data_IF_974221222093
#
_entry.id   IF_974221222093
#
_cell.length_a   1.000
_cell.length_b   1.000
_cell.length_c   1.000
_cell.angle_alpha   90.00
_cell.angle_beta   90.00
_cell.angle_gamma   90.00
#
_symmetry.space_group_name_H-M   'P 1'
#
loop_
_entity.id
_entity.type
_entity.pdbx_description
1 polymer ?
#
# COMPACT_ATOMS: atom_id res chain seq x y z
N UNK A 1 0.38 21.62 8.72
CA UNK A 1 -0.99 20.94 9.31
C UNK A 1 -1.45 20.06 8.15
N UNK A 2 -2.19 19.00 8.56
CA UNK A 2 -2.40 17.88 7.70
C UNK A 2 -3.85 18.00 7.01
N UNK A 3 -4.57 18.16 5.57
CA UNK A 3 -5.45 18.09 5.41
C UNK A 3 -6.62 16.96 5.63
N UNK A 4 -6.14 15.87 5.81
CA UNK A 4 -6.92 14.50 6.83
C UNK A 4 -7.32 14.78 7.19
N UNK A 5 -6.43 15.79 9.15
CA UNK A 5 -7.25 16.44 10.13
C UNK A 5 -8.07 17.63 9.74
N UNK A 6 -8.44 18.04 8.78
CA UNK A 6 -9.53 18.87 8.81
C UNK A 6 -10.72 18.28 8.54
N UNK A 7 -10.70 16.99 7.57
CA UNK A 7 -11.73 15.78 6.94
C UNK A 7 -12.09 14.88 8.12
N UNK A 8 -11.25 14.74 8.97
CA UNK A 8 -12.31 13.59 9.74
C UNK A 8 -11.68 14.05 11.19
N UNK A 9 -12.36 13.75 12.14
CA UNK A 9 -12.51 13.97 13.84
C UNK A 9 -11.15 13.02 14.20
N UNK A 10 -10.76 13.25 15.69
CA UNK A 10 -10.42 12.45 16.10
C UNK A 10 -11.06 11.27 16.39
N UNK A 11 -12.11 11.05 16.76
CA UNK A 11 -12.89 9.63 17.06
C UNK A 11 -13.12 9.46 15.82
N UNK A 12 -13.08 9.71 15.12
CA UNK A 12 -13.31 8.93 13.12
C UNK A 12 -11.90 8.37 12.97
N UNK A 13 -10.89 8.71 13.22
CA UNK A 13 -9.29 8.25 13.09
C UNK A 13 -9.24 7.18 13.55
N UNK A 14 -10.27 7.63 15.02
CA UNK A 14 -9.88 6.01 15.87
C UNK A 14 -10.62 4.57 14.92
N UNK A 15 -11.37 4.89 14.15
CA UNK A 15 -12.27 3.70 13.41
C UNK A 15 -12.04 4.04 12.02
N UNK A 16 -10.50 4.03 11.75
CA UNK A 16 -10.26 3.49 10.39
C UNK A 16 -10.16 2.67 10.38
N UNK A 17 -10.91 1.25 9.26
CA UNK A 17 -11.17 0.17 9.48
C UNK A 17 -9.94 -0.65 7.91
N UNK A 18 -10.17 0.69 7.06
CA UNK A 18 -9.52 -0.07 5.69
C UNK A 18 -9.20 1.39 5.39
N UNK A 19 -7.90 1.26 4.50
CA UNK A 19 -6.89 2.39 3.87
C UNK A 19 -6.80 1.69 2.37
N UNK A 20 -7.03 1.73 1.57
CA UNK A 20 -6.58 2.05 0.48
C UNK A 20 -6.52 2.97 -0.33
N UNK A 21 -4.88 3.17 -1.64
CA UNK A 21 -3.81 3.95 -1.83
C UNK A 21 -4.00 3.23 -3.16
N UNK A 22 -4.51 4.02 -4.51
CA UNK A 22 -4.18 3.63 -5.51
C UNK A 22 -3.24 5.03 -6.35
N UNK A 23 -2.24 4.55 -6.86
CA UNK A 23 -1.31 4.99 -7.25
C UNK A 23 -1.73 5.37 -8.78
N UNK A 24 -1.84 6.54 -9.27
CA UNK A 24 -2.26 6.87 -10.71
C UNK A 24 -0.94 7.67 -11.30
N UNK A 25 -0.62 8.22 -12.60
CA UNK A 25 0.74 8.97 -12.81
C UNK A 25 0.65 10.32 -12.26
N UNK A 26 -0.12 11.03 -12.32
CA UNK A 26 0.25 12.26 -11.62
C UNK A 26 -0.34 12.69 -10.43
N UNK A 27 -1.20 11.41 -9.66
CA UNK A 27 -2.33 11.47 -9.06
C UNK A 27 -2.21 10.62 -7.83
N UNK A 28 -2.58 10.78 -6.65
CA UNK A 28 -2.82 9.33 -5.92
C UNK A 28 -4.35 9.57 -5.54
N UNK A 29 -5.27 8.63 -4.75
CA UNK A 29 -6.16 8.48 -4.50
C UNK A 29 -6.07 7.38 -3.24
N UNK A 30 -6.56 8.59 -2.12
CA UNK A 30 -6.68 7.88 -0.59
C UNK A 30 -8.09 7.27 -0.33
N UNK A 31 -8.28 6.25 -0.15
CA UNK A 31 -9.61 5.95 0.55
C UNK A 31 -9.32 5.22 1.89
N UNK A 32 -10.45 6.26 2.85
CA UNK A 32 -10.69 5.24 4.02
C UNK A 32 -12.08 5.27 4.52
N UNK A 33 -12.11 4.18 4.62
CA UNK A 33 -13.53 3.28 5.47
C UNK A 33 -13.38 3.44 6.58
N UNK A 34 -14.47 4.68 7.48
CA UNK A 34 -14.67 4.66 8.54
C UNK A 34 -15.19 3.92 9.24
N UNK A 35 -15.51 3.56 10.40
CA UNK A 35 -16.77 2.31 11.23
C UNK A 35 -17.39 1.44 10.31
N UNK A 36 -16.48 0.79 9.60
CA UNK A 36 -16.91 -0.55 8.61
C UNK A 36 -18.05 -0.30 7.70
N UNK A 37 -18.38 0.96 7.90
CA UNK A 37 -19.60 1.47 6.98
C UNK A 37 -19.55 2.42 5.64
N UNK A 38 -19.14 1.57 4.27
CA UNK A 38 -19.18 1.76 3.16
C UNK A 38 -19.47 3.62 3.00
N UNK A 39 -20.56 3.82 3.40
CA UNK A 39 -21.04 5.13 3.31
C UNK A 39 -20.61 6.49 3.72
N UNK A 40 -19.56 5.74 4.98
CA UNK A 40 -18.67 7.26 5.33
C UNK A 40 -17.37 7.36 4.96
N UNK A 41 -16.99 6.30 3.54
CA UNK A 41 -15.72 6.47 3.08
C UNK A 41 -15.14 7.73 2.45
N UNK A 42 -14.29 8.33 3.03
CA UNK A 42 -13.34 9.14 2.81
C UNK A 42 -12.81 8.59 2.02
N UNK A 43 -13.07 9.94 0.41
CA UNK A 43 -11.65 10.03 -0.62
C UNK A 43 -11.26 11.38 -1.05
N UNK A 44 -9.70 11.14 -0.93
CA UNK A 44 -9.15 11.92 -1.18
C UNK A 44 -8.00 12.20 -2.52
N UNK A 45 -8.57 13.04 -2.98
CA UNK A 45 -7.32 12.72 -4.14
C UNK A 45 -6.17 14.54 -4.27
N UNK A 46 -5.00 13.96 -4.66
CA UNK A 46 -3.96 14.40 -4.41
C UNK A 46 -3.14 14.87 -5.98
N UNK A 47 -3.24 15.50 -6.48
CA UNK A 47 -3.41 15.50 -8.28
C UNK A 47 -1.72 16.84 -8.58
N UNK A 48 -1.19 16.64 -8.97
CA UNK A 48 0.18 17.49 -9.78
C UNK A 48 -0.36 18.01 -10.64
N UNK A 49 -0.72 19.12 -10.57
CA UNK A 49 -1.23 20.55 -11.25
C UNK A 49 0.25 21.73 -11.84
N UNK A 50 1.08 21.19 -12.61
CA UNK A 50 2.09 22.25 -13.59
C UNK A 50 3.38 21.32 -12.03
N UNK A 51 3.66 22.63 -11.19
CA UNK A 51 4.74 22.35 -10.11
C UNK A 51 3.64 22.54 -8.75
N UNK A 52 2.30 22.39 -8.87
CA UNK A 52 1.89 22.28 -7.55
C UNK A 52 1.09 21.23 -7.18
N UNK A 53 0.02 21.19 -5.85
CA UNK A 53 -0.61 19.84 -6.02
C UNK A 53 -1.97 20.45 -5.63
N UNK A 54 -2.95 20.01 -6.24
CA UNK A 54 -4.72 20.26 -5.71
C UNK A 54 -4.90 18.79 -5.39
N UNK A 55 -5.36 19.03 -4.13
CA UNK A 55 -5.51 18.23 -2.86
C UNK A 55 -7.39 18.43 -2.79
N UNK A 56 -8.36 17.23 -3.26
CA UNK A 56 -9.69 17.49 -3.45
C UNK A 56 -10.11 16.35 -2.27
N UNK A 57 -10.83 16.46 -1.49
CA UNK A 57 -11.99 15.68 -0.77
C UNK A 57 -13.45 15.95 -0.97
N UNK A 58 -13.44 14.99 -1.70
CA UNK A 58 -14.95 15.04 -1.98
C UNK A 58 -16.06 15.00 -1.25
N UNK A 59 -16.17 14.35 -0.47
CA UNK A 59 -16.96 13.97 0.64
C UNK A 59 -17.52 15.29 1.31
N UNK A 60 -16.15 16.17 1.31
CA UNK A 60 -16.75 17.27 2.19
C UNK A 60 -17.05 18.71 1.09
N UNK A 61 -16.65 18.31 0.10
CA UNK A 61 -16.58 19.39 -0.90
C UNK A 61 -15.69 20.37 -0.92
N UNK A 62 -14.44 20.08 -0.24
CA UNK A 62 -13.47 20.47 -0.38
C UNK A 62 -11.88 20.33 -0.88
N UNK A 63 -11.45 21.45 -1.87
CA UNK A 63 -10.47 21.72 -2.36
C UNK A 63 -9.11 22.62 -1.70
N UNK A 64 -8.25 21.93 -1.95
CA UNK A 64 -6.98 22.99 -1.55
C UNK A 64 -5.47 22.38 -2.51
N UNK A 65 -5.54 24.31 -2.71
CA UNK A 65 -4.12 24.01 -3.61
C UNK A 65 -2.73 24.44 -2.64
N UNK A 66 -1.83 23.65 -2.67
CA UNK A 66 -0.82 23.80 -2.03
C UNK A 66 0.56 24.38 -3.25
N UNK A 67 1.38 25.14 -3.08
CA UNK A 67 2.12 25.81 -4.14
C UNK A 67 3.42 24.86 -4.35
N UNK A 68 3.93 24.68 -4.86
CA UNK A 68 5.40 24.38 -5.40
C UNK A 68 5.34 23.01 -4.73
N UNK A 69 4.89 22.11 -4.71
CA UNK A 69 4.84 21.23 -3.46
C UNK A 69 4.48 20.16 -4.75
N UNK A 70 5.44 19.25 -4.70
CA UNK A 70 4.98 17.25 -5.36
C UNK A 70 4.26 16.71 -4.27
N UNK A 71 3.11 15.81 -5.34
CA UNK A 71 1.98 15.63 -4.69
C UNK A 71 2.37 14.23 -3.54
N UNK A 72 3.27 13.50 -4.26
CA UNK A 72 3.95 12.52 -3.58
C UNK A 72 3.91 12.61 -2.13
N UNK A 73 4.98 13.87 -2.32
CA UNK A 73 5.55 14.54 -0.94
C UNK A 73 4.37 14.68 0.01
N UNK A 74 3.35 15.78 -0.33
CA UNK A 74 2.15 15.97 0.35
C UNK A 74 1.33 14.58 1.11
N UNK A 75 0.97 13.72 -0.46
CA UNK A 75 0.69 12.23 0.21
C UNK A 75 1.17 11.56 1.44
N UNK A 76 2.72 11.57 1.64
CA UNK A 76 2.76 10.68 2.57
C UNK A 76 2.83 11.51 4.16
N UNK A 77 2.81 12.96 3.56
CA UNK A 77 2.76 13.12 5.29
C UNK A 77 1.67 12.94 5.43
N UNK A 78 0.43 13.10 4.91
CA UNK A 78 -1.24 12.76 5.58
C UNK A 78 -1.24 11.42 5.79
N UNK A 79 -0.54 10.23 4.98
CA UNK A 79 -0.65 8.89 5.62
C UNK A 79 0.33 8.69 6.50
N UNK A 80 2.02 9.35 6.61
CA UNK A 80 2.00 9.19 7.85
C UNK A 80 1.03 9.75 9.31
N UNK A 81 0.49 10.79 9.22
CA UNK A 81 -0.54 10.81 10.26
C UNK A 81 -1.74 10.10 10.66
N UNK A 82 -1.80 8.78 9.82
CA UNK A 82 -2.86 7.78 10.04
C UNK A 82 -1.58 6.69 10.19
N UNK A 83 -0.68 6.02 9.74
CA UNK A 83 0.03 5.16 10.14
C UNK A 83 0.67 4.98 10.81
N UNK A 84 0.91 6.52 11.50
CA UNK A 84 1.97 6.30 12.98
C UNK A 84 0.64 6.53 14.16
N UNK A 85 -0.35 6.25 14.42
CA UNK A 85 -1.50 6.17 15.06
C UNK A 85 -1.40 4.76 15.93
N UNK A 86 -0.61 4.72 17.07
CA UNK A 86 -0.19 3.65 18.02
C UNK A 86 -1.51 2.79 17.84
N UNK A 87 -2.95 3.06 18.12
CA UNK A 87 -4.09 2.32 18.35
C UNK A 87 -4.94 1.76 16.49
N UNK A 88 -4.07 2.31 15.55
CA UNK A 88 -4.61 1.84 14.23
C UNK A 88 -4.33 0.20 14.24
N UNK A 89 -5.66 -0.14 14.12
CA UNK A 89 -6.26 -1.92 13.54
C UNK A 89 -6.60 -1.79 12.74
N UNK A 90 -6.17 -2.17 11.56
CA UNK A 90 -6.48 -2.21 10.03
C UNK A 90 -7.80 -3.45 9.74
N UNK A 91 -8.75 -3.64 9.37
CA UNK A 91 -9.25 -5.05 8.33
C UNK A 91 -8.46 -5.02 7.54
N UNK A 92 -8.32 -4.13 6.49
CA UNK A 92 -7.49 -4.20 5.34
C UNK A 92 -6.89 -2.75 4.53
N UNK A 93 -5.36 -3.27 4.15
CA UNK A 93 -4.51 -2.81 4.18
C UNK A 93 -4.34 -2.83 2.27
N UNK A 94 -4.70 -1.63 1.32
CA UNK A 94 -4.55 -1.92 -0.05
C UNK A 94 -3.65 -0.87 -0.80
N UNK A 95 -2.17 -1.12 -1.33
CA UNK A 95 -1.88 -0.24 -1.74
C UNK A 95 -1.81 -1.16 -3.81
N UNK A 96 -2.51 -0.09 -4.63
CA UNK A 96 -2.54 -0.41 -5.85
C UNK A 96 -1.69 0.68 -7.01
N UNK A 97 -1.77 0.48 -8.15
CA UNK A 97 -1.78 1.37 -9.18
C UNK A 97 -2.45 1.15 -10.30
N UNK A 98 -3.14 2.14 -11.31
CA UNK A 98 -3.86 2.06 -11.94
C UNK A 98 -2.82 2.57 -13.13
N UNK A 99 -2.79 2.10 -14.10
CA UNK A 99 -1.80 2.96 -15.64
C UNK A 99 -2.71 3.53 -16.28
N UNK A 100 -4.09 3.70 -15.60
CA UNK A 100 -5.10 4.05 -16.82
C UNK A 100 -4.61 5.18 -17.71
N UNK A 101 -4.75 4.59 -19.03
CA UNK A 101 -4.59 5.75 -20.17
C UNK A 101 -3.40 5.26 -21.27
N UNK A 102 -2.70 4.46 -20.64
CA UNK A 102 -1.41 3.29 -21.36
C UNK A 102 -1.06 1.80 -21.57
N UNK A 103 -0.98 1.04 -22.19
CA UNK A 103 -0.92 -0.23 -21.96
C UNK A 103 0.34 -0.37 -22.41
N UNK A 104 1.37 0.84 -22.07
CA UNK A 104 3.02 0.99 -22.77
C UNK A 104 4.07 0.33 -21.45
N UNK A 105 4.17 -0.69 -21.86
CA UNK A 105 5.53 -1.44 -20.84
C UNK A 105 6.54 -0.23 -20.65
N UNK A 106 7.14 0.04 -21.44
CA UNK A 106 8.14 1.06 -21.29
C UNK A 106 7.65 2.59 -20.73
N UNK A 107 6.67 2.53 -20.81
CA UNK A 107 5.47 3.77 -20.21
C UNK A 107 5.95 3.65 -18.36
N UNK A 108 5.09 2.47 -18.53
CA UNK A 108 5.17 1.80 -16.89
C UNK A 108 6.56 1.94 -16.24
N UNK A 109 7.50 1.51 -16.99
CA UNK A 109 8.72 1.57 -16.45
C UNK A 109 9.21 2.84 -16.49
N UNK A 110 9.46 3.78 -17.35
CA UNK A 110 10.05 4.83 -17.02
C UNK A 110 9.28 5.97 -16.25
N UNK A 111 8.15 5.92 -15.67
CA UNK A 111 7.25 6.80 -15.16
C UNK A 111 6.42 6.33 -13.67
N UNK A 112 6.06 5.23 -14.13
CA UNK A 112 5.25 4.59 -12.83
C UNK A 112 6.55 3.89 -11.59
N UNK A 113 7.65 3.02 -12.52
CA UNK A 113 8.26 2.38 -11.14
C UNK A 113 8.90 3.03 -10.45
N UNK A 114 9.26 4.37 -10.17
CA UNK A 114 10.03 5.37 -9.85
C UNK A 114 9.10 5.85 -8.56
N UNK A 115 7.66 6.05 -9.04
CA UNK A 115 6.99 6.10 -8.32
C UNK A 115 6.42 5.10 -7.07
N UNK A 116 6.63 3.98 -7.69
CA UNK A 116 6.02 2.74 -6.86
C UNK A 116 7.04 2.56 -5.95
N UNK A 117 8.45 2.93 -6.50
CA UNK A 117 9.70 2.08 -5.69
C UNK A 117 9.62 3.48 -4.37
N UNK A 118 9.82 4.79 -4.81
CA UNK A 118 9.64 5.53 -3.97
C UNK A 118 8.08 5.54 -2.70
N UNK A 119 7.23 5.12 -3.17
CA UNK A 119 5.89 4.93 -2.43
C UNK A 119 6.77 3.87 -0.98
N UNK A 120 6.71 2.66 -1.75
CA UNK A 120 7.55 1.61 -0.89
C UNK A 120 8.47 1.82 0.11
N UNK A 121 9.40 2.62 -0.35
CA UNK A 121 10.57 3.71 0.23
C UNK A 121 9.56 4.10 1.81
N UNK A 122 9.30 4.99 1.47
CA UNK A 122 8.46 5.89 2.40
C UNK A 122 7.62 5.45 2.92
N UNK A 123 6.43 4.58 2.81
CA UNK A 123 5.93 3.31 3.25
C UNK A 123 6.94 2.54 4.29
N UNK A 124 7.74 1.83 4.33
CA UNK A 124 8.42 1.00 4.83
C UNK A 124 9.35 2.13 5.76
N UNK A 125 9.81 3.26 5.57
CA UNK A 125 10.20 4.36 6.19
C UNK A 125 9.26 4.65 7.46
N UNK A 126 7.93 4.98 6.95
CA UNK A 126 7.16 5.45 7.90
C UNK A 126 6.46 4.37 9.10
N UNK A 127 6.61 2.86 8.20
CA UNK A 127 6.03 2.10 9.25
C UNK A 127 7.25 1.76 10.37
N UNK A 128 8.36 1.63 9.74
CA UNK A 128 9.63 1.55 10.71
C UNK A 128 9.58 2.52 11.55
N UNK A 129 8.44 3.65 11.93
CA UNK A 129 8.88 4.86 13.59
C UNK A 129 7.93 4.31 14.65
N UNK A 130 7.47 3.44 14.08
CA UNK A 130 6.14 2.66 14.78
C UNK A 130 6.87 1.92 15.88
N UNK A 131 6.76 2.03 17.35
CA UNK A 131 7.19 1.46 18.48
C UNK A 131 6.34 -0.05 18.23
N UNK A 132 5.27 -0.42 17.73
CA UNK A 132 4.80 -2.08 17.02
C UNK A 132 4.66 -2.01 15.97
N UNK A 133 4.04 -3.47 15.26
CA UNK A 133 4.38 -3.48 14.22
C UNK A 133 2.51 -3.21 13.99
N UNK A 134 2.20 -3.07 12.79
CA UNK A 134 0.81 -2.61 12.65
C UNK A 134 -0.37 -3.82 12.39
N UNK A 135 -1.11 -3.77 13.54
CA UNK A 135 -1.98 -5.01 13.07
C UNK A 135 -3.12 -4.63 11.67
N UNK A 136 -2.92 -5.68 10.58
CA UNK A 136 -3.85 -5.94 9.64
C UNK A 136 -4.04 -7.31 9.32
N UNK A 137 -5.46 -7.43 8.85
CA UNK A 137 -6.23 -8.43 8.68
C UNK A 137 -5.79 -9.21 7.54
N UNK A 138 -5.90 -8.67 6.33
CA UNK A 138 -5.83 -8.27 4.85
C UNK A 138 -4.97 -7.16 4.02
N UNK A 139 -4.10 -7.98 3.38
CA UNK A 139 -2.88 -6.95 2.81
C UNK A 139 -3.03 -7.73 0.98
N UNK A 140 -3.76 -6.29 0.27
CA UNK A 140 -3.42 -6.31 -1.42
C UNK A 140 -2.14 -5.56 -1.65
N UNK A 141 -1.16 -5.96 -2.13
CA UNK A 141 0.09 -5.24 -2.73
C UNK A 141 -0.19 -5.17 -3.95
N UNK A 142 0.09 -4.41 -5.25
CA UNK A 142 0.56 -4.24 -6.31
C UNK A 142 2.37 -3.71 -5.85
N UNK A 143 2.85 -4.43 -6.62
CA UNK A 143 4.75 -4.26 -6.71
C UNK A 143 5.32 -4.70 -7.88
N UNK A 144 6.56 -3.95 -8.21
CA UNK A 144 7.48 -4.57 -9.12
C UNK A 144 7.65 -6.00 -8.66
N UNK A 145 8.35 -5.97 -7.53
CA UNK A 145 9.45 -6.96 -7.16
C UNK A 145 8.81 -7.35 -5.37
N UNK A 146 9.52 -8.38 -4.89
CA UNK A 146 9.53 -8.95 -3.68
C UNK A 146 9.62 -8.20 -2.83
N UNK A 147 11.23 -7.89 -2.97
CA UNK A 147 11.85 -7.07 -1.94
C UNK A 147 11.03 -5.81 -1.77
N UNK A 148 10.45 -4.98 -2.25
CA UNK A 148 9.41 -4.25 -1.59
C UNK A 148 8.24 -4.25 -1.15
N UNK A 149 7.85 -5.71 -1.44
CA UNK A 149 6.52 -6.05 -0.55
C UNK A 149 7.13 -6.83 0.89
N UNK A 150 8.53 -7.39 0.73
CA UNK A 150 8.95 -7.90 2.06
C UNK A 150 9.46 -6.53 3.14
N UNK A 151 9.40 -5.49 2.77
CA UNK A 151 9.69 -4.25 3.22
C UNK A 151 8.59 -4.08 4.24
N UNK A 152 7.64 -4.22 3.64
CA UNK A 152 5.97 -3.58 3.82
C UNK A 152 5.64 -4.59 5.04
N UNK A 153 5.47 -6.06 4.12
CA UNK A 153 4.97 -7.09 5.12
C UNK A 153 5.83 -7.41 6.40
N UNK A 154 6.87 -6.72 6.37
CA UNK A 154 8.23 -7.19 7.43
C UNK A 154 7.73 -6.15 8.84
N UNK A 155 6.99 -5.14 8.47
CA UNK A 155 6.43 -4.37 9.72
C UNK A 155 4.85 -4.81 10.11
N UNK A 156 4.18 -5.64 9.89
CA UNK A 156 2.36 -5.87 9.64
C UNK A 156 2.74 -7.28 11.10
N UNK A 157 2.15 -7.15 12.13
CA UNK A 157 1.95 -8.09 13.01
C UNK A 157 1.27 -9.30 12.07
N UNK A 158 2.46 -10.06 12.59
CA UNK A 158 1.92 -11.52 11.87
C UNK A 158 1.23 -12.86 12.03
N UNK A 159 0.47 -12.12 13.80
CA UNK A 159 -0.89 -13.03 14.49
C UNK A 159 -1.89 -12.08 13.55
N UNK A 160 -2.12 -10.73 13.23
CA UNK A 160 -2.93 -10.09 12.74
C UNK A 160 -3.53 -10.74 11.85
N UNK A 161 -2.78 -11.36 10.44
CA UNK A 161 -2.86 -11.14 8.89
C UNK A 161 -3.38 -12.72 9.06
N UNK A 162 -4.81 -12.76 8.31
CA UNK A 162 -5.09 -13.89 7.51
C UNK A 162 -5.27 -14.01 5.84
N UNK A 163 -4.76 -12.66 5.37
CA UNK A 163 -4.67 -12.97 3.72
C UNK A 163 -4.39 -11.97 3.40
N UNK A 164 -3.24 -12.42 2.52
CA UNK A 164 -2.15 -11.30 1.46
C UNK A 164 -2.95 -11.81 -0.15
N UNK A 165 -2.69 -10.62 -0.72
CA UNK A 165 -3.02 -10.63 -2.01
C UNK A 165 -1.26 -10.09 -3.00
N UNK A 166 -1.02 -10.68 -3.54
CA UNK A 166 0.27 -9.85 -4.27
C UNK A 166 0.21 -9.86 -5.71
N UNK A 167 -0.11 -8.89 -6.90
CA UNK A 167 -0.22 -8.22 -8.08
C UNK A 167 1.72 -7.76 -8.38
N UNK A 168 2.59 -8.43 -9.09
CA UNK A 168 3.25 -8.46 -9.84
C UNK A 168 3.29 -8.22 -11.50
N UNK A 169 2.20 -7.68 -12.20
CA UNK A 169 2.15 -7.91 -13.44
C UNK A 169 2.60 -7.20 -14.20
N UNK A 170 3.83 -6.18 -14.45
CA UNK A 170 4.45 -5.10 -14.47
C UNK A 170 5.98 -5.16 -14.74
N UNK A 171 6.36 -5.91 -15.54
CA UNK A 171 7.62 -6.59 -14.66
C UNK A 171 8.73 -7.48 -15.78
N UNK A 172 9.43 -7.35 -16.47
CA UNK A 172 10.19 -8.42 -17.04
C UNK A 172 10.97 -9.05 -16.39
N UNK A 173 11.21 -9.19 -14.89
CA UNK A 173 12.02 -9.33 -14.27
C UNK A 173 11.31 -10.58 -13.45
N UNK A 174 11.86 -11.69 -13.66
CA UNK A 174 11.90 -13.01 -12.74
C UNK A 174 11.79 -13.11 -11.59
N UNK A 175 10.43 -12.73 -10.70
CA UNK A 175 10.42 -12.67 -9.54
C UNK A 175 10.57 -13.56 -8.64
N UNK A 176 11.47 -13.19 -7.93
CA UNK A 176 12.93 -14.40 -6.95
C UNK A 176 11.68 -14.21 -5.61
N UNK A 177 11.14 -15.88 -5.63
CA UNK A 177 10.19 -16.07 -4.66
C UNK A 177 10.71 -16.35 -3.68
N UNK A 178 12.11 -16.60 -3.81
CA UNK A 178 12.81 -17.71 -2.26
C UNK A 178 12.93 -16.29 -1.26
N UNK A 179 12.83 -15.04 -1.03
CA UNK A 179 12.74 -14.23 -0.42
C UNK A 179 11.74 -13.99 0.44
N UNK A 180 10.36 -14.30 -0.66
CA UNK A 180 8.94 -14.70 0.47
C UNK A 180 8.73 -15.83 1.59
N UNK A 181 9.72 -16.57 0.82
CA UNK A 181 9.11 -18.17 1.21
C UNK A 181 9.75 -18.04 2.67
N UNK A 182 11.09 -17.42 2.51
CA UNK A 182 11.87 -16.76 3.92
C UNK A 182 11.16 -16.52 4.34
N UNK A 183 10.54 -14.91 4.34
CA UNK A 183 9.84 -14.18 5.29
C UNK A 183 8.63 -14.88 5.93
N UNK A 184 8.05 -16.20 5.19
CA UNK A 184 6.77 -16.96 5.37
C UNK A 184 7.49 -17.86 6.44
N UNK A 185 8.43 -18.59 6.21
CA UNK A 185 8.84 -19.72 7.10
C UNK A 185 10.01 -19.34 7.86
N UNK A 186 10.14 -17.85 8.27
CA UNK A 186 11.11 -17.21 9.76
C UNK A 186 9.75 -16.35 10.36
N UNK A 187 8.98 -15.52 9.89
CA UNK A 187 8.32 -14.98 10.69
C UNK A 187 6.88 -15.42 10.64
N UNK A 188 6.30 -15.80 9.41
CA UNK A 188 4.92 -16.47 9.63
C UNK A 188 4.30 -17.79 9.97
N UNK A 189 5.68 -18.75 10.38
CA UNK A 189 5.32 -20.21 10.23
C UNK A 189 4.25 -20.06 11.66
N UNK A 190 4.17 -19.32 12.71
CA UNK A 190 3.14 -18.85 13.42
C UNK A 190 1.80 -18.86 12.84
N UNK A 191 1.81 -17.68 11.78
CA UNK A 191 0.81 -17.42 11.50
C UNK A 191 -0.08 -18.71 11.22
N UNK A 192 -1.27 -18.83 12.04
CA UNK A 192 -2.45 -19.88 11.89
C UNK A 192 -3.53 -19.06 10.63
N UNK A 193 -3.53 -20.18 9.81
CA UNK A 193 -4.66 -19.65 9.24
C UNK A 193 -4.86 -18.81 7.42
N UNK A 194 -3.41 -18.50 7.79
CA UNK A 194 -2.80 -17.51 6.44
C UNK A 194 -3.21 -17.74 4.99
N UNK A 195 -3.84 -17.06 4.40
CA UNK A 195 -3.72 -17.24 2.84
C UNK A 195 -3.46 -16.37 2.20
N UNK A 196 -2.37 -16.56 1.10
CA UNK A 196 -1.81 -16.08 0.45
C UNK A 196 -1.83 -16.11 -1.54
N UNK A 197 -2.26 -15.48 -1.89
CA UNK A 197 -2.40 -15.44 -3.43
C UNK A 197 -1.65 -14.03 -4.10
N UNK A 198 -1.05 -14.81 -5.16
CA UNK A 198 0.26 -14.29 -6.24
C UNK A 198 -0.74 -13.87 -7.15
N UNK A 199 -0.46 -12.96 -8.56
CA UNK A 199 -0.61 -12.59 -9.66
C UNK A 199 0.46 -12.51 -10.58
N UNK A 200 1.50 -13.57 -10.96
CA UNK A 200 2.80 -13.04 -11.42
C UNK A 200 2.31 -12.83 -13.04
N UNK A 201 3.19 -12.59 -13.53
CA UNK A 201 3.00 -12.13 -15.24
C UNK A 201 4.33 -13.31 -15.64
N UNK A 202 5.49 -13.67 -14.49
CA UNK A 202 6.35 -14.69 -15.46
C UNK A 202 6.45 -15.25 -13.74
N UNK A 203 6.68 -16.68 -14.16
CA UNK A 203 7.29 -17.78 -13.01
C UNK A 203 8.09 -18.87 -13.57
N UNK A 204 9.19 -18.73 -13.06
CA UNK A 204 10.34 -19.97 -13.55
C UNK A 204 10.23 -21.23 -12.84
N UNK A 205 10.35 -22.29 -13.12
CA UNK A 205 10.60 -23.73 -12.52
C UNK A 205 11.13 -23.42 -11.02
N UNK A 206 12.19 -22.92 -10.91
CA UNK A 206 12.96 -22.71 -9.65
C UNK A 206 11.38 -21.97 -8.59
N UNK A 207 11.43 -20.74 -9.04
CA UNK A 207 10.45 -20.45 -8.60
C UNK A 207 9.31 -21.19 -8.06
N UNK A 208 8.79 -22.10 -8.95
CA UNK A 208 7.39 -23.37 -8.33
C UNK A 208 8.00 -24.99 -7.68
N UNK A 209 9.58 -24.64 -7.43
CA UNK A 209 9.93 -25.69 -6.66
C UNK A 209 10.02 -25.29 -5.30
N UNK A 210 10.50 -23.42 -4.97
CA UNK A 210 10.51 -22.40 -3.78
C UNK A 210 9.26 -22.77 -3.24
N UNK A 211 8.06 -22.46 -3.61
CA UNK A 211 6.57 -23.03 -3.69
C UNK A 211 6.43 -24.03 -3.08
N UNK A 212 6.78 -25.31 -3.75
CA UNK A 212 6.10 -26.23 -2.99
C UNK A 212 6.85 -27.25 -1.75
N UNK A 213 8.15 -26.13 -1.40
CA UNK A 213 8.86 -26.26 -0.28
C UNK A 213 7.78 -26.27 0.95
N UNK A 214 7.30 -24.80 0.63
CA UNK A 214 6.20 -24.38 1.79
C UNK A 214 5.21 -24.67 1.95
N UNK A 215 4.23 -25.68 1.03
CA UNK A 215 3.14 -26.54 1.00
C UNK A 215 3.44 -27.92 1.61
N UNK A 216 4.14 -27.90 1.97
CA UNK A 216 4.71 -29.39 2.86
C UNK A 216 5.19 -29.00 4.55
N UNK A 217 5.20 -27.82 4.96
CA UNK A 217 5.48 -27.09 6.17
C UNK A 217 3.54 -27.01 7.16
#
# INVERSE_FOLDING_TARGET
MAFITQCITAKQKKHITEVEIVLELRSIVLKLNIFSDPSTTLKMKYNQQGNDTLVVCKKQNVDWTVENRYFMTIFVQELEEILLDPELDLKRFKFLYNPSGSFDLSYIREYMDPLISRFYENLWRTLKLRRSRINVKIVFLQARDIAQVCLVLSQIDYKSIKFIWLGMEFGDNIVKIGELVSLACNQWKYAKGLTMRMKLNLVTTKNLDEVKKVRHM
#
